data_IF_786355387037
#
_entry.id   IF_786355387037
#
_cell.length_a   1.000
_cell.length_b   1.000
_cell.length_c   1.000
_cell.angle_alpha   90.00
_cell.angle_beta   90.00
_cell.angle_gamma   90.00
#
_symmetry.space_group_name_H-M   'P 1'
#
loop_
_entity.id
_entity.type
_entity.pdbx_description
1 polymer ?
#
# COMPACT_ATOMS: atom_id res chain seq x y z
N UNK A 1 5.96 -14.37 4.63
CA UNK A 1 6.74 -15.78 4.46
C UNK A 1 7.66 -16.64 5.45
N UNK A 2 8.35 -15.79 5.69
CA UNK A 2 9.24 -15.97 6.89
C UNK A 2 8.54 -15.85 8.50
N UNK A 3 8.23 -14.86 8.63
CA UNK A 3 7.01 -14.42 9.91
C UNK A 3 5.84 -15.49 10.54
N UNK A 4 6.00 -15.98 8.94
CA UNK A 4 4.46 -16.97 9.29
C UNK A 4 4.89 -18.10 10.05
N UNK A 5 6.29 -18.57 8.79
CA UNK A 5 7.15 -19.60 9.47
C UNK A 5 8.07 -19.88 10.67
N UNK A 6 8.37 -19.00 11.18
CA UNK A 6 8.92 -19.09 12.67
C UNK A 6 7.67 -18.48 13.58
N UNK A 7 6.40 -18.55 13.47
CA UNK A 7 5.14 -17.86 14.53
C UNK A 7 5.43 -17.10 15.09
N UNK A 8 5.90 -15.98 14.92
CA UNK A 8 6.18 -14.58 15.19
C UNK A 8 5.27 -14.09 15.61
N UNK A 9 5.01 -13.28 16.91
CA UNK A 9 3.61 -12.75 17.84
C UNK A 9 3.02 -11.91 16.49
N UNK A 10 3.85 -11.17 15.63
CA UNK A 10 3.43 -10.64 14.17
C UNK A 10 2.26 -11.38 13.33
N UNK A 11 2.84 -12.62 13.01
CA UNK A 11 2.19 -13.58 12.15
C UNK A 11 0.78 -14.13 13.11
N UNK A 12 0.87 -14.04 14.28
CA UNK A 12 -0.46 -14.17 15.28
C UNK A 12 -1.55 -13.26 14.87
N UNK A 13 -0.91 -12.08 14.88
CA UNK A 13 -1.35 -11.10 15.19
C UNK A 13 -2.46 -10.55 13.53
N UNK A 14 -1.44 -10.48 12.52
CA UNK A 14 -2.18 -11.17 11.32
C UNK A 14 -1.80 -12.09 10.38
N UNK A 15 -3.33 -12.07 9.31
CA UNK A 15 -3.12 -14.14 8.72
C UNK A 15 -2.48 -13.19 7.33
N UNK A 16 -2.63 -12.41 7.02
CA UNK A 16 -2.24 -11.71 5.57
C UNK A 16 -1.38 -10.96 5.34
N UNK A 17 -0.43 -10.62 4.83
CA UNK A 17 0.29 -9.03 4.57
C UNK A 17 1.40 -8.78 5.99
N UNK A 18 1.72 -9.64 6.81
CA UNK A 18 1.91 -9.45 7.85
C UNK A 18 2.82 -8.44 7.92
N UNK A 19 3.97 -7.96 7.62
CA UNK A 19 4.93 -6.61 7.51
C UNK A 19 4.02 -5.15 6.93
N UNK A 20 3.19 -5.48 5.98
CA UNK A 20 2.51 -4.57 5.57
C UNK A 20 1.72 -3.89 6.62
N UNK A 21 1.05 -4.41 7.21
CA UNK A 21 0.03 -4.24 8.89
C UNK A 21 0.86 -3.72 9.53
N UNK A 22 2.29 -4.59 9.85
CA UNK A 22 2.73 -3.96 10.99
C UNK A 22 3.59 -2.61 10.80
N UNK A 23 3.81 -2.23 9.27
CA UNK A 23 4.41 -1.06 8.60
C UNK A 23 3.07 0.14 9.18
N UNK A 24 1.63 -0.60 8.87
CA UNK A 24 0.60 0.88 9.01
C UNK A 24 0.61 1.08 10.75
N UNK A 25 0.81 -0.31 11.12
CA UNK A 25 0.46 0.14 13.13
C UNK A 25 1.73 1.08 13.20
N UNK A 26 2.78 0.83 12.61
CA UNK A 26 3.70 1.77 13.22
C UNK A 26 3.93 3.11 12.67
N UNK A 27 3.52 3.47 11.22
CA UNK A 27 3.10 4.38 10.57
C UNK A 27 1.97 5.33 11.42
N UNK A 28 0.92 4.62 12.30
CA UNK A 28 -0.51 5.53 12.74
C UNK A 28 0.18 5.23 14.19
N UNK A 29 0.90 4.22 14.79
CA UNK A 29 1.83 5.19 16.21
C UNK A 29 2.49 6.56 16.02
N UNK A 30 3.54 6.48 15.21
CA UNK A 30 4.14 7.69 14.62
C UNK A 30 3.33 8.86 14.89
N UNK A 31 2.14 8.79 13.64
CA UNK A 31 1.37 9.93 13.50
C UNK A 31 0.70 10.36 14.81
N UNK A 32 0.41 9.39 15.76
CA UNK A 32 -0.35 9.58 17.04
C UNK A 32 0.67 10.33 17.99
N UNK A 33 1.85 10.13 17.52
CA UNK A 33 3.19 10.97 18.76
C UNK A 33 2.57 11.96 19.48
N UNK A 34 2.82 12.73 20.45
CA UNK A 34 2.93 14.06 21.17
C UNK A 34 3.56 14.95 19.61
N UNK A 35 3.21 15.69 19.18
CA UNK A 35 3.82 16.57 18.31
C UNK A 35 4.09 16.45 16.66
N UNK A 36 3.28 15.37 16.86
CA UNK A 36 3.90 14.66 14.99
C UNK A 36 2.39 14.43 14.24
N UNK A 37 1.61 14.92 15.07
CA UNK A 37 0.16 14.27 14.37
C UNK A 37 0.06 15.58 13.21
N UNK A 38 0.68 15.34 11.87
CA UNK A 38 0.35 16.19 10.77
C UNK A 38 -1.30 16.44 9.93
N UNK A 39 -2.28 15.38 10.46
CA UNK A 39 -3.12 15.57 10.57
C UNK A 39 -4.40 15.86 11.25
N UNK A 40 -3.72 17.23 11.84
CA UNK A 40 -4.69 17.33 13.03
C UNK A 40 -5.38 18.59 12.56
N UNK A 41 -5.61 19.10 11.76
CA UNK A 41 -6.28 20.07 11.19
C UNK A 41 -7.44 19.41 10.22
N UNK A 42 -7.24 18.29 10.02
CA UNK A 42 -8.37 17.15 9.51
C UNK A 42 -9.96 17.14 9.71
N UNK A 43 -10.73 17.24 9.19
CA UNK A 43 -11.94 17.21 10.36
C UNK A 43 -11.82 15.29 10.18
N UNK A 44 -13.05 14.92 11.45
CA UNK A 44 -12.79 13.33 11.42
C UNK A 44 -12.84 12.68 10.32
N UNK A 45 -13.91 13.25 9.50
CA UNK A 45 -14.50 12.48 7.53
C UNK A 45 -12.76 12.65 7.09
N UNK A 46 -12.52 13.96 7.17
CA UNK A 46 -10.87 13.82 6.37
C UNK A 46 -9.44 13.09 7.21
N UNK A 47 -9.47 12.90 8.12
CA UNK A 47 -8.79 12.17 8.69
C UNK A 47 -9.14 10.50 8.90
N UNK A 48 -10.08 10.07 8.42
CA UNK A 48 -10.78 8.64 8.62
C UNK A 48 -10.19 8.51 6.95
N UNK A 49 -10.50 8.97 5.87
CA UNK A 49 -10.34 9.24 4.72
C UNK A 49 -8.73 8.87 4.27
N UNK A 50 -7.82 9.75 5.03
CA UNK A 50 -6.70 9.83 4.31
C UNK A 50 -5.83 8.28 5.29
N UNK A 51 -6.56 7.84 6.50
CA UNK A 51 -6.08 6.73 7.01
C UNK A 51 -6.38 5.51 6.54
N UNK A 52 -8.00 5.47 5.78
CA UNK A 52 -8.13 4.58 5.04
C UNK A 52 -7.07 4.56 3.10
N UNK A 53 -6.70 5.75 2.96
CA UNK A 53 -5.72 5.80 1.84
C UNK A 53 -4.44 5.12 2.84
N UNK A 54 -3.77 5.43 3.36
CA UNK A 54 -2.51 5.23 3.61
C UNK A 54 -2.84 3.90 3.98
N UNK A 55 -3.33 2.72 4.63
CA UNK A 55 -3.66 2.01 4.82
C UNK A 55 -3.71 0.81 3.70
N UNK A 56 -4.66 1.38 2.85
CA UNK A 56 -4.73 0.94 1.38
C UNK A 56 -3.02 0.91 0.55
N UNK A 57 -2.48 1.99 0.78
CA UNK A 57 -1.26 2.24 0.03
C UNK A 57 -0.49 1.41 0.80
N UNK A 58 -0.03 1.24 1.91
CA UNK A 58 1.13 0.30 2.18
C UNK A 58 0.60 -1.16 2.05
N UNK A 59 -0.68 -1.48 2.95
CA UNK A 59 -1.08 -3.08 2.19
C UNK A 59 -0.40 -3.25 0.51
N UNK A 60 -1.00 -2.26 -0.32
CA UNK A 60 -0.20 -2.46 -1.41
C UNK A 60 1.22 -2.62 -2.03
N UNK A 61 1.71 -2.75 -1.31
CA UNK A 61 3.26 -2.98 -1.70
C UNK A 61 3.72 -4.33 -1.12
N UNK A 62 2.85 -4.91 -0.96
CA UNK A 62 2.82 -6.85 -1.12
C UNK A 62 2.55 -7.24 -2.46
N UNK A 63 3.88 -7.45 -2.70
CA UNK A 63 3.79 -8.05 -4.10
C UNK A 63 2.80 -9.61 -4.51
N UNK A 64 2.37 -9.84 -3.33
CA UNK A 64 1.22 -11.36 -3.35
C UNK A 64 -0.07 -10.35 -3.97
N UNK A 65 -0.40 -9.57 -3.06
CA UNK A 65 -1.76 -8.28 -4.04
C UNK A 65 -1.22 -7.83 -5.03
N UNK A 66 -0.05 -7.53 -5.47
CA UNK A 66 -0.30 -7.31 -6.93
C UNK A 66 -0.28 -8.40 -7.71
N UNK A 67 0.45 -9.57 -7.67
CA UNK A 67 0.43 -10.40 -8.57
C UNK A 67 -1.51 -11.13 -8.53
N UNK A 68 -1.83 -10.76 -7.47
CA UNK A 68 -3.50 -11.17 -7.78
C UNK A 68 -4.34 -10.20 -8.54
N UNK A 69 -3.81 -8.59 -8.76
CA UNK A 69 -4.62 -8.01 -9.16
C UNK A 69 -4.18 -7.05 -10.36
N UNK A 70 -3.17 -7.46 -10.61
CA UNK A 70 -2.75 -7.45 -11.62
C UNK A 70 -3.57 -7.46 -13.14
N UNK A 71 -3.78 -8.67 -12.87
CA UNK A 71 -5.00 -9.06 -14.14
C UNK A 71 -5.65 -8.46 -14.72
N UNK A 72 -6.49 -8.30 -13.21
CA UNK A 72 -7.81 -7.20 -13.74
C UNK A 72 -6.80 -5.57 -14.08
N UNK A 73 -5.99 -5.13 -13.64
CA UNK A 73 -5.60 -3.74 -13.83
C UNK A 73 -5.31 -4.13 -15.17
N UNK A 74 -4.53 -5.12 -16.12
CA UNK A 74 -4.51 -5.25 -17.13
C UNK A 74 -5.09 -5.19 -18.52
N UNK A 75 -6.47 -6.42 -17.54
CA UNK A 75 -7.52 -5.99 -18.96
C UNK A 75 -8.24 -4.83 -19.12
N UNK A 76 -8.50 -3.95 -17.84
CA UNK A 76 -9.09 -2.72 -17.82
C UNK A 76 -8.90 -1.88 -18.81
N UNK A 77 -6.97 -1.91 -18.64
CA UNK A 77 -6.34 -1.32 -19.98
C UNK A 77 -6.22 -1.22 -20.96
N UNK A 78 -6.13 -2.91 -21.41
CA UNK A 78 -6.37 -3.45 -23.02
C UNK A 78 -7.91 -2.95 -23.62
N UNK A 79 -8.90 -3.20 -22.71
CA UNK A 79 -10.35 -2.42 -22.87
C UNK A 79 -10.26 -1.25 -23.10
N UNK A 80 -9.15 -0.72 -22.70
CA UNK A 80 -9.28 1.33 -23.37
C UNK A 80 -9.82 2.25 -21.83
N UNK A 81 -9.66 1.26 -20.93
CA UNK A 81 -9.71 2.62 -19.88
C UNK A 81 -8.53 3.38 -19.54
N UNK A 82 -9.27 4.83 -19.55
CA UNK A 82 -7.92 5.81 -19.12
C UNK A 82 -8.17 6.69 -18.07
N UNK A 83 -9.65 6.64 -17.75
CA UNK A 83 -9.84 8.04 -16.88
C UNK A 83 -9.91 7.38 -15.54
N UNK A 84 -10.43 5.71 -15.35
CA UNK A 84 -10.25 5.30 -13.90
C UNK A 84 -10.87 6.27 -12.78
N UNK A 85 -12.27 6.89 -13.36
CA UNK A 85 -13.22 7.62 -12.32
C UNK A 85 -13.83 6.57 -11.20
N UNK A 86 -14.29 5.11 -11.16
CA UNK A 86 -15.07 4.75 -10.36
C UNK A 86 -13.88 4.61 -9.18
N UNK A 87 -14.84 4.52 -7.98
CA UNK A 87 -13.60 4.36 -6.66
C UNK A 87 -13.11 3.01 -7.05
N UNK A 88 -13.48 1.75 -6.97
CA UNK A 88 -12.65 0.54 -7.34
C UNK A 88 -11.65 1.14 -8.27
N UNK A 89 -12.03 1.35 -9.81
CA UNK A 89 -10.75 1.40 -10.49
C UNK A 89 -9.24 2.30 -10.15
N UNK A 90 -10.10 3.50 -8.87
CA UNK A 90 -9.22 4.30 -8.59
C UNK A 90 -7.91 3.75 -7.73
N UNK A 91 -8.69 2.88 -6.39
CA UNK A 91 -7.97 1.94 -5.76
C UNK A 91 -6.86 1.22 -6.32
N UNK A 92 -7.69 0.18 -7.05
CA UNK A 92 -6.77 -0.49 -8.18
C UNK A 92 -5.37 0.24 -8.90
N UNK A 93 -5.92 1.24 -9.50
CA UNK A 93 -4.51 2.50 -10.07
C UNK A 93 -3.59 2.50 -9.02
N UNK A 94 -4.46 2.99 -7.83
CA UNK A 94 -3.64 3.24 -6.58
C UNK A 94 -2.25 2.15 -6.05
N UNK A 95 -3.13 0.79 -5.82
CA UNK A 95 -2.40 -0.07 -5.95
C UNK A 95 -0.98 -0.43 -6.59
N UNK A 96 -1.57 -0.59 -8.10
CA UNK A 96 -0.42 -0.74 -9.28
C UNK A 96 1.08 0.17 -9.30
N UNK A 97 0.42 1.61 -8.58
CA UNK A 97 1.52 2.86 -8.26
C UNK A 97 2.06 2.60 -7.35
N UNK A 98 1.71 1.89 -6.26
CA UNK A 98 2.27 2.16 -4.76
C UNK A 98 3.54 1.13 -5.05
N UNK A 99 3.09 -0.14 -5.91
CA UNK A 99 3.93 -1.23 -6.41
C UNK A 99 4.94 -0.79 -7.38
N UNK A 100 4.53 -0.13 -8.47
CA UNK A 100 5.97 0.61 -9.03
C UNK A 100 6.69 1.37 -8.77
N UNK A 101 6.27 1.92 -7.79
CA UNK A 101 7.12 3.02 -6.65
C UNK A 101 8.31 2.07 -6.12
N UNK A 102 7.53 1.18 -5.12
CA UNK A 102 8.51 -0.09 -4.40
C UNK A 102 9.71 -1.00 -5.58
N UNK A 103 9.14 -0.92 -6.50
CA UNK A 103 10.20 -1.75 -7.26
C UNK A 103 10.94 -0.70 -8.27
N UNK A 104 11.24 0.42 -7.76
CA UNK A 104 11.48 1.76 -8.81
C UNK A 104 13.23 1.68 -9.01
N UNK A 105 13.82 0.96 -8.08
CA UNK A 105 15.16 0.85 -8.19
C UNK A 105 15.74 0.63 -9.67
N UNK A 106 14.71 -0.76 -9.74
CA UNK A 106 14.92 -1.68 -11.27
C UNK A 106 15.46 -0.61 -12.45
N UNK A 107 14.23 1.20 -12.28
CA UNK A 107 13.98 1.78 -13.51
C UNK A 107 15.34 2.77 -13.48
N UNK A 108 16.05 3.00 -12.62
CA UNK A 108 17.39 4.20 -12.76
C UNK A 108 18.45 3.37 -13.57
N UNK A 109 18.85 4.68 -13.81
CA UNK A 109 20.29 4.61 -14.73
C UNK A 109 21.34 3.35 -14.06
N UNK A 110 21.98 2.46 -14.93
CA UNK A 110 23.09 1.56 -14.61
C UNK A 110 23.83 1.86 -13.77
N UNK A 111 24.09 3.22 -13.49
CA UNK A 111 25.61 3.20 -12.51
C UNK A 111 24.78 3.43 -11.27
N UNK A 112 23.70 3.77 -11.23
CA UNK A 112 22.63 3.57 -9.75
C UNK A 112 22.74 2.45 -9.67
N UNK A 113 21.97 1.96 -10.37
CA UNK A 113 21.11 0.57 -10.16
C UNK A 113 22.43 -0.93 -9.45
N UNK A 114 23.54 -0.73 -10.26
CA UNK A 114 24.30 -2.17 -10.39
C UNK A 114 24.46 -2.29 -8.72
#
# INVERSE_FOLDING_TARGET
AFQVKVASPLAMLYSTSVLEHHHFDHCIMIINSEGNNIFQSFTPEEYRRAIKILEHAILSTDLALYFKKRGEFKSLVENGEKDFQEDGQKDLLKAMMMTACDVAAITKPWRIQK
#
